data_IF_839036138776
#
_entry.id   IF_839036138776
#
_cell.length_a   1.000
_cell.length_b   1.000
_cell.length_c   1.000
_cell.angle_alpha   90.00
_cell.angle_beta   90.00
_cell.angle_gamma   90.00
#
_symmetry.space_group_name_H-M   'P 1'
#
loop_
_entity.id
_entity.type
_entity.pdbx_description
1 polymer ?
#
# COMPACT_ATOMS: atom_id res chain seq x y z
N UNK A 1 13.24 -26.87 -5.45
CA UNK A 1 13.08 -25.66 -5.60
C UNK A 1 12.51 -25.15 -5.97
N UNK A 2 12.75 -25.31 -5.49
CA UNK A 2 12.61 -24.41 -5.44
C UNK A 2 12.37 -23.61 -5.70
N UNK A 3 12.19 -23.21 -6.04
CA UNK A 3 11.95 -22.84 -6.26
C UNK A 3 11.12 -22.33 -6.68
N UNK A 4 10.70 -22.22 -7.27
CA UNK A 4 9.49 -22.02 -6.96
C UNK A 4 8.98 -20.93 -6.39
N UNK A 5 9.05 -20.40 -6.18
CA UNK A 5 8.60 -19.78 -5.48
C UNK A 5 8.49 -18.55 -5.80
N UNK A 6 9.71 -18.50 -6.96
CA UNK A 6 9.57 -17.50 -7.98
C UNK A 6 8.07 -17.36 -8.94
N UNK A 7 7.59 -18.45 -8.56
CA UNK A 7 5.87 -17.97 -9.55
C UNK A 7 5.43 -16.62 -8.96
N UNK A 8 4.61 -16.02 -9.43
CA UNK A 8 3.94 -14.98 -8.93
C UNK A 8 2.56 -15.23 -9.52
N UNK A 9 1.36 -14.88 -8.62
CA UNK A 9 0.07 -15.11 -9.47
C UNK A 9 -0.04 -13.74 -10.58
N UNK A 10 -0.83 -14.02 -11.43
CA UNK A 10 -1.33 -13.14 -12.47
C UNK A 10 -2.40 -12.30 -11.58
N UNK A 11 -3.01 -12.47 -10.60
CA UNK A 11 -4.11 -11.43 -9.73
C UNK A 11 -3.53 -11.93 -8.45
N UNK A 12 -4.35 -10.96 -7.56
CA UNK A 12 -4.48 -11.08 -6.06
C UNK A 12 -5.66 -10.42 -5.74
N UNK A 13 -6.51 -10.79 -4.60
CA UNK A 13 -7.43 -9.77 -4.15
C UNK A 13 -7.16 -8.74 -3.29
N UNK A 14 -7.92 -7.46 -3.72
CA UNK A 14 -7.52 -6.18 -3.61
C UNK A 14 -8.70 -5.65 -2.09
N UNK A 15 -7.95 -4.75 -1.88
CA UNK A 15 -8.82 -4.53 -0.26
C UNK A 15 -10.51 -4.32 -0.16
N UNK A 16 -10.75 -4.17 -1.77
CA UNK A 16 -12.53 -4.33 -1.42
C UNK A 16 -12.67 -4.93 -2.08
N UNK A 17 -11.82 -6.30 -2.48
CA UNK A 17 -12.20 -7.40 -3.03
C UNK A 17 -12.13 -7.96 -4.17
N UNK A 18 -11.80 -6.45 -4.74
CA UNK A 18 -11.27 -6.48 -6.50
C UNK A 18 -10.18 -7.37 -6.88
N UNK A 19 -10.25 -8.02 -8.30
CA UNK A 19 -9.38 -8.49 -8.28
C UNK A 19 -8.05 -7.18 -8.76
N UNK A 20 -6.75 -7.57 -8.38
CA UNK A 20 -5.71 -7.08 -8.70
C UNK A 20 -4.92 -7.20 -9.50
N UNK A 21 -4.05 -6.49 -10.57
CA UNK A 21 -3.25 -7.18 -11.31
C UNK A 21 -2.35 -5.82 -11.74
N UNK A 22 -0.76 -6.49 -12.54
CA UNK A 22 -0.23 -5.23 -11.86
C UNK A 22 -0.67 -4.16 -13.28
N UNK A 23 -0.91 -4.45 -14.21
CA UNK A 23 -1.91 -3.22 -14.66
C UNK A 23 -2.55 -2.10 -13.29
N UNK A 24 -3.37 -2.53 -12.64
CA UNK A 24 -4.23 -2.14 -11.55
C UNK A 24 -3.74 -1.33 -10.88
N UNK A 25 -2.52 -1.51 -10.45
CA UNK A 25 -1.55 -0.99 -9.29
C UNK A 25 -1.57 0.76 -10.04
N UNK A 26 -1.02 1.66 -9.15
CA UNK A 26 -1.12 2.69 -9.19
C UNK A 26 0.32 3.12 -10.36
N UNK A 27 0.47 4.53 -10.97
CA UNK A 27 1.78 4.25 -12.26
C UNK A 27 2.65 4.36 -11.58
N UNK A 28 3.48 4.42 -12.00
CA UNK A 28 5.17 4.33 -11.14
C UNK A 28 5.16 6.09 -10.98
N UNK A 29 5.06 6.71 -11.40
CA UNK A 29 4.75 8.36 -11.05
C UNK A 29 3.93 8.70 -9.64
N UNK A 30 3.32 8.02 -9.27
CA UNK A 30 2.24 8.48 -8.61
C UNK A 30 2.85 9.18 -7.03
N UNK A 31 2.86 10.39 -6.96
CA UNK A 31 2.84 11.29 -6.00
C UNK A 31 1.75 11.16 -4.77
N UNK A 32 0.83 11.41 -5.16
CA UNK A 32 -0.53 11.33 -4.15
C UNK A 32 -1.03 9.72 -3.43
N UNK A 33 -0.63 9.94 -2.65
CA UNK A 33 -0.97 8.50 -1.86
C UNK A 33 -2.41 8.72 -1.43
N UNK A 34 -3.53 8.52 -1.49
CA UNK A 34 -4.53 8.47 -1.29
C UNK A 34 -4.76 7.60 -0.19
N UNK A 35 -5.70 6.99 0.69
CA UNK A 35 -5.52 5.98 1.79
C UNK A 35 -6.09 4.28 0.56
N UNK A 36 -6.84 4.43 -0.64
CA UNK A 36 -7.28 3.17 -1.07
C UNK A 36 -5.82 3.35 -2.16
N UNK A 37 -5.05 4.12 -2.57
CA UNK A 37 -3.56 3.71 -3.40
C UNK A 37 -2.85 2.63 -2.95
N UNK A 38 -2.85 3.37 -1.34
CA UNK A 38 -1.78 2.89 -0.35
C UNK A 38 -1.90 0.86 -0.34
N UNK A 39 -3.29 1.55 0.19
CA UNK A 39 -4.20 -0.30 0.39
C UNK A 39 -3.98 -1.00 -0.94
N UNK A 40 -3.99 -0.83 -2.14
CA UNK A 40 -3.72 -1.42 -3.12
C UNK A 40 -2.28 -1.53 -3.34
N UNK A 41 -1.71 -1.12 -3.01
CA UNK A 41 0.22 -1.26 -3.05
C UNK A 41 0.20 -2.82 -2.00
N UNK A 42 -0.27 -2.75 -0.59
CA UNK A 42 0.09 -2.90 0.39
C UNK A 42 -0.51 -3.99 0.08
N UNK A 43 -1.93 -4.68 -0.56
CA UNK A 43 -2.53 -5.76 -0.90
C UNK A 43 -1.50 -6.85 -1.90
N UNK A 44 -1.20 -5.68 -2.89
CA UNK A 44 -0.21 -5.81 -3.98
C UNK A 44 0.80 -7.10 -3.23
N UNK A 45 1.62 -6.50 -2.84
CA UNK A 45 3.09 -6.86 -1.93
C UNK A 45 2.30 -8.31 -0.94
N UNK A 46 1.14 -8.12 0.14
CA UNK A 46 0.74 -9.55 0.74
C UNK A 46 0.62 -10.67 -0.32
N UNK A 47 -0.40 -10.19 -1.62
CA UNK A 47 -0.71 -11.52 -2.39
C UNK A 47 0.06 -11.79 -3.03
N UNK A 48 1.91 -11.28 -3.28
CA UNK A 48 2.83 -11.83 -4.13
C UNK A 48 2.99 -11.10 -5.47
N UNK A 49 2.10 -9.95 -5.83
CA UNK A 49 2.25 -9.38 -7.43
C UNK A 49 3.54 -8.95 -7.10
N UNK A 50 4.10 -8.30 -6.34
CA UNK A 50 5.23 -6.87 -5.90
C UNK A 50 6.04 -7.52 -4.90
N UNK A 51 6.99 -7.82 -4.74
CA UNK A 51 8.25 -7.40 -3.43
C UNK A 51 8.14 -6.12 -2.64
N UNK A 52 8.18 -5.76 -1.60
CA UNK A 52 8.31 -4.59 -1.10
C UNK A 52 9.64 -4.15 -1.61
N UNK A 53 10.53 -4.35 -2.03
CA UNK A 53 11.39 -3.67 -2.97
C UNK A 53 11.36 -3.34 -4.19
N UNK A 54 10.37 -4.28 -5.05
CA UNK A 54 9.75 -3.60 -6.08
C UNK A 54 8.90 -2.45 -6.00
N UNK A 55 8.36 -2.35 -4.84
CA UNK A 55 7.16 -1.15 -4.56
C UNK A 55 8.31 0.27 -4.80
N UNK A 56 8.91 0.25 -3.60
CA UNK A 56 9.47 1.18 -2.84
C UNK A 56 10.95 1.76 -4.62
N UNK A 57 11.14 0.81 -5.50
CA UNK A 57 11.28 1.02 -6.79
C UNK A 57 10.79 2.10 -7.34
N UNK A 58 9.46 0.98 -7.62
CA UNK A 58 8.56 1.36 -8.56
C UNK A 58 7.88 2.93 -7.97
N UNK A 59 7.96 2.83 -6.60
CA UNK A 59 6.70 4.24 -6.66
C UNK A 59 8.06 5.54 -5.53
N UNK A 60 9.08 4.92 -5.81
CA UNK A 60 10.39 5.75 -5.08
C UNK A 60 9.84 6.43 -3.22
N UNK A 61 9.66 4.86 -2.73
CA UNK A 61 9.37 5.09 -1.43
C UNK A 61 10.73 4.78 -0.95
N UNK A 62 10.70 4.81 0.62
CA UNK A 62 11.61 4.33 1.48
C UNK A 62 11.31 2.91 2.06
N UNK A 63 11.87 1.91 2.68
CA UNK A 63 11.74 0.76 2.78
C UNK A 63 10.49 1.29 4.26
N UNK A 64 11.13 1.65 5.09
CA UNK A 64 10.37 2.48 6.09
C UNK A 64 9.01 3.23 5.91
N UNK A 65 8.79 3.39 5.00
CA UNK A 65 7.90 4.23 4.81
C UNK A 65 6.73 3.09 4.08
N UNK A 66 6.92 2.44 3.34
CA UNK A 66 6.12 1.28 2.88
C UNK A 66 6.35 0.26 4.18
N UNK A 67 6.75 0.25 5.12
CA UNK A 67 6.50 -0.79 6.14
C UNK A 67 5.82 -0.01 7.11
N UNK A 68 5.53 1.05 7.49
CA UNK A 68 4.77 1.90 7.87
C UNK A 68 3.18 1.53 7.51
N UNK A 69 3.34 1.56 6.22
CA UNK A 69 1.81 1.09 5.64
C UNK A 69 1.50 -0.19 5.85
N UNK A 70 2.13 -1.03 5.63
CA UNK A 70 2.10 -2.81 6.11
C UNK A 70 1.36 -2.74 7.44
N UNK A 71 2.36 -2.17 8.43
CA UNK A 71 1.51 -2.10 9.78
C UNK A 71 0.89 -1.77 10.23
N UNK A 72 0.44 -0.45 9.51
CA UNK A 72 -0.82 -0.10 9.93
C UNK A 72 -2.16 -0.78 9.11
N UNK A 73 -2.20 -1.57 7.85
CA UNK A 73 -3.15 -2.48 7.36
C UNK A 73 -3.01 -3.57 8.42
N UNK A 74 -2.10 -4.01 9.12
CA UNK A 74 -2.11 -5.43 9.78
C UNK A 74 -3.15 -5.01 10.83
N UNK A 75 -2.56 -3.62 11.16
CA UNK A 75 -3.34 -3.22 13.03
C UNK A 75 -4.87 -2.93 13.07
N UNK A 76 -4.94 -2.35 11.63
CA UNK A 76 -6.60 -1.34 11.89
C UNK A 76 -7.09 -1.65 10.36
N UNK A 77 -6.61 -2.22 9.12
CA UNK A 77 -7.14 -2.23 7.58
C UNK A 77 -6.84 -0.96 7.07
N UNK A 78 -7.54 -0.75 6.38
CA UNK A 78 -7.18 0.58 5.49
C UNK A 78 -7.96 1.55 6.32
N UNK A 79 -8.57 1.75 7.39
CA UNK A 79 -8.59 2.97 8.63
C UNK A 79 -6.84 2.99 9.01
N UNK A 80 -6.08 2.14 8.83
CA UNK A 80 -5.13 2.17 9.65
C UNK A 80 -4.28 3.20 8.96
N UNK A 81 -4.67 3.08 7.42
CA UNK A 81 -3.65 3.66 6.31
C UNK A 81 -4.02 5.58 6.96
N UNK A 82 -5.28 5.67 7.13
CA UNK A 82 -5.55 6.98 7.32
C UNK A 82 -5.05 7.78 8.71
N UNK A 83 -4.87 6.97 9.19
CA UNK A 83 -4.16 7.39 10.93
C UNK A 83 -2.71 7.62 10.26
N UNK A 84 -2.27 7.30 9.62
CA UNK A 84 -0.68 7.25 9.02
C UNK A 84 -0.87 8.42 8.10
N UNK A 85 -1.94 8.89 7.54
CA UNK A 85 -1.62 9.82 6.93
C UNK A 85 -2.39 11.21 7.97
N UNK A 86 -3.45 11.15 8.39
CA UNK A 86 -3.61 11.87 9.84
C UNK A 86 -1.84 12.29 10.54
N UNK A 87 -1.58 11.65 10.74
CA UNK A 87 -0.88 11.67 11.64
C UNK A 87 -0.03 12.77 11.09
N UNK A 88 0.85 12.54 9.51
CA UNK A 88 1.44 13.22 8.77
C UNK A 88 1.11 14.20 8.70
N UNK A 89 -0.58 14.98 8.80
CA UNK A 89 -1.05 16.30 8.30
C UNK A 89 -1.85 16.95 9.43
N UNK A 90 -1.44 16.39 10.64
CA UNK A 90 -1.89 16.57 11.70
C UNK A 90 -1.93 18.31 12.39
N UNK A 91 -1.03 18.39 12.13
CA UNK A 91 -0.53 20.01 12.42
C UNK A 91 -1.55 20.67 11.49
N UNK A 92 -1.69 20.32 10.33
CA UNK A 92 -2.86 21.38 9.42
C UNK A 92 -4.18 21.33 9.19
N UNK A 93 -4.26 20.11 10.21
CA UNK A 93 -5.78 20.11 9.90
C UNK A 93 -6.53 19.09 11.03
N UNK A 94 -5.78 18.54 11.95
CA UNK A 94 -6.41 18.30 13.01
C UNK A 94 -7.38 19.39 13.44
N UNK A 95 -7.44 20.38 12.99
CA UNK A 95 -8.63 20.90 13.75
C UNK A 95 -10.15 20.74 13.23
N UNK A 96 -9.96 21.21 11.77
CA UNK A 96 -10.89 20.33 11.32
C UNK A 96 -11.48 19.21 11.39
N UNK A 97 -10.49 18.51 11.58
CA UNK A 97 -11.15 17.11 11.38
C UNK A 97 -11.82 17.08 12.73
N UNK A 98 -11.65 17.72 13.31
CA UNK A 98 -12.11 17.33 14.63
C UNK A 98 -13.71 17.29 14.32
N UNK A 99 -13.71 17.84 14.04
CA UNK A 99 -14.95 17.60 13.64
C UNK A 99 -15.61 16.97 14.11
#
# INVERSE_FOLDING_TARGET
MIENQKIRPAMVIGPLGEPLTLASLPAPGTTRWVVRRKAVVVAAVNGGLLTSDEVCERYNLTLEEFASWQRAVDRSGMQGLRVTRIQHYRDLYERQLKY
#
